data_IF_666733873801
#
_entry.id   IF_666733873801
#
_cell.length_a   1.000
_cell.length_b   1.000
_cell.length_c   1.000
_cell.angle_alpha   90.00
_cell.angle_beta   90.00
_cell.angle_gamma   90.00
#
_symmetry.space_group_name_H-M   'P 1'
#
loop_
_entity.id
_entity.type
_entity.pdbx_description
1 polymer ?
#
# COMPACT_ATOMS: atom_id res chain seq x y z
N UNK A 1 17.64 0.18 26.30
CA UNK A 1 18.22 0.37 25.62
C UNK A 1 17.49 -0.16 24.16
N UNK A 2 17.51 0.42 22.70
CA UNK A 2 16.67 -0.09 21.93
C UNK A 2 17.58 -1.09 21.30
N UNK A 3 16.82 -2.52 20.98
CA UNK A 3 16.99 -3.76 20.33
C UNK A 3 17.04 -3.60 19.18
N UNK A 4 18.25 -4.07 18.43
CA UNK A 4 18.02 -4.05 17.24
C UNK A 4 17.52 -5.62 16.25
N UNK A 5 16.90 -5.23 15.58
CA UNK A 5 16.29 -6.86 14.61
C UNK A 5 17.19 -6.69 13.55
N UNK A 6 17.59 -8.07 13.38
CA UNK A 6 18.53 -8.22 12.38
C UNK A 6 18.33 -9.59 11.35
N UNK A 7 17.71 -9.60 10.62
CA UNK A 7 16.91 -10.46 9.70
C UNK A 7 17.66 -11.14 8.35
N UNK A 8 17.41 -12.52 8.05
CA UNK A 8 17.66 -12.79 6.63
C UNK A 8 17.33 -11.89 5.57
N UNK A 9 18.46 -11.52 4.44
CA UNK A 9 17.90 -10.69 3.00
C UNK A 9 17.49 -11.58 2.24
N UNK A 10 16.41 -11.49 1.84
CA UNK A 10 15.74 -11.93 0.74
C UNK A 10 15.85 -11.32 -0.39
N UNK A 11 15.94 -11.80 -1.80
CA UNK A 11 16.39 -11.33 -3.05
C UNK A 11 15.26 -11.25 -4.07
N UNK A 12 15.41 -10.63 -4.87
CA UNK A 12 13.96 -10.23 -5.24
C UNK A 12 13.24 -9.17 -5.58
N UNK A 13 12.13 -9.24 -6.13
CA UNK A 13 11.52 -7.47 -6.07
C UNK A 13 10.31 -7.88 -5.24
N UNK A 14 10.08 -6.74 -4.62
CA UNK A 14 8.77 -6.45 -3.39
C UNK A 14 7.73 -6.40 -3.97
N UNK A 15 6.85 -6.79 -3.44
CA UNK A 15 5.40 -6.52 -3.98
C UNK A 15 4.36 -6.53 -3.05
N UNK A 16 3.47 -5.56 -2.83
CA UNK A 16 2.46 -5.45 -2.23
C UNK A 16 1.04 -5.88 -3.02
N UNK A 17 0.70 -6.88 -1.54
CA UNK A 17 -0.97 -7.75 -2.09
C UNK A 17 -1.74 -6.94 -1.32
N UNK A 18 -2.87 -6.75 -1.39
CA UNK A 18 -4.38 -6.87 -0.65
C UNK A 18 -4.74 -7.63 -0.54
N UNK A 19 -4.97 -8.18 0.61
CA UNK A 19 -6.26 -9.13 0.80
C UNK A 19 -7.21 -8.80 1.53
N UNK A 20 -8.19 -8.94 1.44
CA UNK A 20 -9.69 -8.37 2.28
C UNK A 20 -10.79 -9.82 2.00
N UNK A 21 -11.47 -10.04 3.38
CA UNK A 21 -11.94 -11.68 3.78
C UNK A 21 -11.68 -12.63 3.68
N UNK A 22 -10.22 -12.53 3.45
CA UNK A 22 -9.60 -13.87 3.42
C UNK A 22 -9.04 -14.42 1.91
N UNK A 23 -9.23 -13.43 1.17
CA UNK A 23 -9.21 -13.41 -0.38
C UNK A 23 -8.23 -12.19 -1.36
N UNK A 24 -7.11 -12.85 -2.18
CA UNK A 24 -6.45 -11.89 -2.29
C UNK A 24 -7.01 -11.10 -3.31
N UNK A 25 -6.57 -9.75 -3.77
CA UNK A 25 -7.63 -8.97 -4.39
C UNK A 25 -7.18 -8.24 -4.88
N UNK A 26 -5.72 -7.28 -4.85
CA UNK A 26 -5.28 -7.10 -5.79
C UNK A 26 -3.35 -7.43 -5.10
N UNK A 27 -2.95 -6.99 -6.38
CA UNK A 27 -1.53 -7.13 -6.05
C UNK A 27 -0.67 -6.38 -7.04
N UNK A 28 0.28 -5.51 -6.37
CA UNK A 28 1.04 -4.32 -7.50
C UNK A 28 2.82 -4.66 -6.99
N UNK A 29 3.56 -4.60 -7.82
CA UNK A 29 5.05 -4.83 -7.57
C UNK A 29 5.66 -3.42 -7.92
N UNK A 30 6.94 -3.41 -6.65
CA UNK A 30 7.90 -2.18 -7.00
C UNK A 30 8.75 -2.56 -8.42
N UNK A 31 8.84 -0.83 -8.90
CA UNK A 31 10.00 -1.11 -10.07
C UNK A 31 11.33 -0.51 -9.32
N UNK A 32 12.59 -0.68 -10.52
CA UNK A 32 13.94 0.31 -9.98
C UNK A 32 13.74 0.96 -10.73
N UNK A 33 14.22 2.00 -9.60
CA UNK A 33 14.52 3.39 -10.11
C UNK A 33 15.48 3.56 -10.82
N UNK A 34 16.13 3.50 -11.91
CA UNK A 34 17.65 3.95 -12.67
C UNK A 34 17.38 5.17 -13.29
N UNK A 35 18.35 6.48 -13.84
CA UNK A 35 19.04 6.96 -14.17
C UNK A 35 19.95 6.31 -15.00
N UNK A 36 19.79 7.33 -16.47
CA UNK A 36 21.23 7.20 -17.52
C UNK A 36 22.28 8.42 -17.49
N UNK A 37 23.14 7.83 -17.38
CA UNK A 37 24.47 9.13 -17.27
C UNK A 37 24.70 9.54 -18.54
N UNK A 38 24.40 10.72 -18.82
CA UNK A 38 25.10 12.03 -19.48
C UNK A 38 26.37 12.53 -20.02
N UNK A 39 27.18 12.14 -19.19
CA UNK A 39 28.34 12.71 -19.04
C UNK A 39 28.45 14.27 -18.49
N UNK A 40 27.34 14.56 -18.31
CA UNK A 40 27.53 16.55 -17.58
C UNK A 40 27.12 16.70 -16.61
N UNK A 41 25.61 15.94 -16.48
CA UNK A 41 24.49 16.05 -15.00
C UNK A 41 24.70 14.81 -14.22
N UNK A 42 24.84 15.86 -13.03
CA UNK A 42 25.03 15.37 -12.06
C UNK A 42 23.73 14.25 -11.40
N UNK A 43 23.83 13.00 -10.58
CA UNK A 43 22.84 12.41 -10.18
C UNK A 43 21.22 12.63 -10.18
N UNK A 44 21.38 13.91 -9.46
CA UNK A 44 20.45 14.74 -8.14
C UNK A 44 19.71 15.41 -9.57
N UNK A 45 20.24 15.86 -10.76
CA UNK A 45 19.69 16.66 -12.27
C UNK A 45 19.58 15.49 -13.14
N UNK A 46 19.88 14.07 -12.98
CA UNK A 46 19.15 13.31 -14.07
C UNK A 46 18.16 12.73 -13.45
N UNK A 47 17.69 12.52 -12.15
CA UNK A 47 16.71 12.31 -11.46
C UNK A 47 15.53 13.24 -11.88
N UNK A 48 15.96 14.45 -11.59
CA UNK A 48 15.06 15.83 -11.77
C UNK A 48 14.58 15.68 -13.34
N UNK A 49 15.46 15.20 -14.11
CA UNK A 49 14.86 15.56 -16.00
C UNK A 49 14.43 14.46 -16.51
N UNK A 50 14.92 12.90 -15.69
CA UNK A 50 14.48 11.86 -16.89
C UNK A 50 13.40 11.00 -15.98
N UNK A 51 13.24 10.90 -14.27
CA UNK A 51 12.42 10.97 -13.65
C UNK A 51 10.79 11.23 -13.01
N UNK A 52 11.51 12.79 -12.27
CA UNK A 52 10.78 13.44 -12.12
C UNK A 52 9.94 14.37 -12.97
N UNK A 53 10.04 14.09 -14.38
CA UNK A 53 9.16 14.66 -15.14
C UNK A 53 8.41 13.80 -15.41
N UNK A 54 7.93 12.57 -15.35
CA UNK A 54 6.80 12.16 -15.63
C UNK A 54 5.19 12.56 -14.97
N UNK A 55 4.71 12.66 -15.54
CA UNK A 55 3.26 13.20 -15.12
C UNK A 55 2.49 13.01 -14.09
N UNK A 56 3.08 11.48 -14.39
CA UNK A 56 2.03 10.66 -13.24
C UNK A 56 2.84 10.99 -11.62
N UNK A 57 3.80 11.60 -11.81
CA UNK A 57 4.51 11.43 -10.20
C UNK A 57 3.92 12.87 -9.61
N UNK A 58 3.60 12.60 -8.48
CA UNK A 58 3.50 14.18 -7.90
C UNK A 58 3.54 14.00 -5.97
N UNK A 59 3.22 15.03 -5.20
CA UNK A 59 3.28 15.07 -3.86
C UNK A 59 1.76 14.85 -3.32
N UNK A 60 1.29 15.02 -4.13
CA UNK A 60 -0.40 14.31 -3.86
C UNK A 60 -0.86 12.68 -3.77
N UNK A 61 -1.96 12.65 -2.96
CA UNK A 61 -2.60 11.13 -3.25
C UNK A 61 -3.68 11.63 -4.46
N UNK A 62 -3.07 12.58 -5.63
CA UNK A 62 -3.81 12.28 -7.16
C UNK A 62 -2.79 11.37 -7.65
N UNK A 63 -1.62 11.60 -7.53
CA UNK A 63 -0.77 11.20 -8.26
C UNK A 63 -0.19 9.63 -7.99
N UNK A 64 -0.24 8.69 -8.67
CA UNK A 64 0.02 7.24 -8.41
C UNK A 64 1.33 6.94 -7.96
N UNK A 65 2.42 7.80 -8.47
CA UNK A 65 3.87 7.72 -8.21
C UNK A 65 3.90 8.91 -7.53
N UNK A 66 5.38 8.49 -6.86
CA UNK A 66 5.90 9.56 -5.95
C UNK A 66 6.77 10.14 -6.30
N UNK A 67 7.08 11.62 -6.12
CA UNK A 67 8.41 12.20 -6.84
C UNK A 67 9.76 11.44 -6.05
N UNK A 68 10.46 11.34 -6.85
CA UNK A 68 12.07 10.45 -5.73
C UNK A 68 12.65 11.75 -5.55
N UNK A 69 13.53 11.12 -4.23
CA UNK A 69 14.35 11.98 -3.69
C UNK A 69 15.16 11.22 -3.47
N UNK A 70 16.68 11.73 -2.86
CA UNK A 70 17.76 11.32 -2.42
C UNK A 70 17.49 10.81 -1.34
N UNK A 71 17.35 10.21 -0.76
CA UNK A 71 16.63 9.65 0.98
C UNK A 71 17.90 8.63 1.04
N UNK A 72 18.03 8.56 2.81
CA UNK A 72 18.92 7.28 3.40
C UNK A 72 19.10 6.30 2.24
N UNK A 73 18.48 5.33 1.71
CA UNK A 73 18.76 4.49 1.22
C UNK A 73 18.87 4.48 -0.08
N UNK A 74 18.91 5.60 -0.91
CA UNK A 74 19.09 5.94 -2.13
C UNK A 74 20.49 6.53 -1.91
N UNK A 75 21.13 7.05 -1.12
CA UNK A 75 22.47 7.69 -0.73
C UNK A 75 23.32 6.22 -0.68
N UNK A 76 22.69 5.01 0.41
CA UNK A 76 23.38 4.13 0.52
C UNK A 76 23.29 3.21 -1.20
N UNK A 77 22.61 3.20 -1.88
CA UNK A 77 22.84 2.65 -3.08
C UNK A 77 23.59 3.16 -4.03
N UNK A 78 23.67 4.46 -3.92
CA UNK A 78 24.76 5.24 -4.80
C UNK A 78 26.53 4.95 -4.46
N UNK A 79 26.32 4.93 -2.91
CA UNK A 79 27.76 4.71 -2.36
C UNK A 79 28.12 3.18 -2.49
N UNK A 80 27.40 2.76 -2.83
CA UNK A 80 27.67 0.81 -3.46
C UNK A 80 28.20 1.02 -4.84
N UNK A 81 28.03 1.88 -5.52
CA UNK A 81 28.06 2.24 -7.12
C UNK A 81 29.24 3.30 -7.03
N UNK A 82 29.63 3.16 -5.72
CA UNK A 82 30.61 4.56 -6.15
C UNK A 82 30.72 6.28 -6.37
N UNK A 83 29.16 6.15 -6.08
CA UNK A 83 28.79 7.25 -6.36
C UNK A 83 28.35 8.87 -5.53
N UNK A 84 28.03 9.57 -5.67
CA UNK A 84 26.82 10.80 -4.66
C UNK A 84 25.98 10.92 -5.81
N UNK A 85 25.15 11.85 -4.92
CA UNK A 85 24.25 13.14 -5.07
C UNK A 85 24.74 13.74 -6.47
N UNK A 86 25.45 14.85 -6.29
CA UNK A 86 26.99 15.36 -6.72
C UNK A 86 27.45 14.95 -8.05
N UNK A 87 27.86 13.24 -7.60
CA UNK A 87 28.26 12.35 -9.32
C UNK A 87 27.82 12.86 -10.42
N UNK A 88 28.73 12.98 -11.62
CA UNK A 88 28.44 12.94 -12.81
C UNK A 88 28.65 11.95 -13.39
N UNK A 89 27.61 10.79 -13.50
CA UNK A 89 28.11 9.35 -14.33
C UNK A 89 28.13 9.77 -15.95
N UNK A 90 29.31 8.43 -16.06
CA UNK A 90 29.79 8.63 -17.40
C UNK A 90 28.69 8.41 -18.37
N UNK A 91 28.69 8.94 -19.50
CA UNK A 91 27.43 8.43 -21.05
C UNK A 91 27.35 7.09 -20.77
N UNK A 92 26.01 6.88 -20.97
CA UNK A 92 25.70 5.86 -21.37
C UNK A 92 25.48 5.14 -20.21
N UNK A 93 25.95 5.32 -18.70
CA UNK A 93 26.19 4.55 -17.32
C UNK A 93 25.08 4.33 -16.73
N UNK A 94 24.17 3.45 -16.66
CA UNK A 94 22.69 3.11 -15.88
C UNK A 94 23.32 3.15 -14.65
N UNK A 95 22.16 3.88 -13.42
CA UNK A 95 22.85 4.51 -12.27
C UNK A 95 21.55 3.75 -11.09
N UNK A 96 21.73 3.45 -10.44
CA UNK A 96 20.36 2.98 -9.71
C UNK A 96 20.18 3.77 -8.12
N UNK A 97 19.01 4.42 -8.84
CA UNK A 97 18.67 5.31 -7.18
C UNK A 97 17.91 4.43 -6.27
N UNK A 98 16.85 3.75 -6.50
CA UNK A 98 15.98 2.66 -5.69
C UNK A 98 15.56 1.90 -6.07
N UNK A 99 15.23 0.75 -5.14
CA UNK A 99 15.08 -0.34 -5.29
C UNK A 99 13.76 -0.79 -5.71
N UNK A 100 12.89 0.10 -4.23
CA UNK A 100 11.27 -0.43 -3.88
C UNK A 100 10.44 1.35 -3.73
N UNK A 101 11.09 1.96 -5.21
CA UNK A 101 10.64 3.39 -5.12
C UNK A 101 8.88 3.29 -4.72
N UNK A 102 8.13 2.93 -5.86
CA UNK A 102 7.08 2.35 -6.17
C UNK A 102 6.15 1.52 -6.38
N UNK A 103 5.10 0.66 -5.25
CA UNK A 103 4.06 -0.10 -6.06
C UNK A 103 3.54 0.29 -7.00
N UNK A 104 4.09 0.59 -8.27
CA UNK A 104 3.43 1.22 -9.56
C UNK A 104 3.08 0.16 -10.57
N UNK A 105 3.73 -1.61 -10.90
CA UNK A 105 3.09 -2.13 -11.57
C UNK A 105 1.87 -3.24 -10.88
N UNK A 106 0.30 -3.10 -11.21
CA UNK A 106 -0.84 -4.26 -11.45
C UNK A 106 -0.20 -5.50 -11.51
N UNK A 107 0.00 -6.69 -10.87
CA UNK A 107 0.55 -7.97 -11.23
C UNK A 107 -0.38 -8.70 -10.78
N UNK A 108 -1.66 -8.61 -10.12
CA UNK A 108 -2.54 -9.37 -9.70
C UNK A 108 -2.82 -10.61 -10.37
N UNK A 109 -2.94 -10.40 -11.94
CA UNK A 109 -3.47 -11.69 -13.00
C UNK A 109 -2.30 -13.10 -12.98
N UNK A 110 -1.39 -12.21 -12.57
CA UNK A 110 0.26 -12.71 -12.69
C UNK A 110 0.44 -13.97 -11.20
N UNK A 111 -0.32 -13.16 -10.01
CA UNK A 111 0.28 -13.76 -8.69
C UNK A 111 -0.41 -15.61 -8.74
N UNK A 112 1.00 -16.15 -8.33
CA UNK A 112 0.25 -17.94 -8.28
C UNK A 112 -0.51 -18.04 -7.01
N UNK A 113 -1.81 -19.11 -7.55
CA UNK A 113 -2.25 -19.47 -6.47
C UNK A 113 -2.03 -20.12 -5.17
N UNK A 114 -1.19 -20.64 -5.33
CA UNK A 114 0.18 -20.94 -3.32
C UNK A 114 0.15 -19.87 -3.13
N UNK A 115 0.84 -18.73 -3.52
CA UNK A 115 1.06 -17.41 -2.87
C UNK A 115 -0.03 -16.73 -2.48
N UNK A 116 -1.35 -16.70 -3.51
CA UNK A 116 -2.28 -16.23 -3.11
C UNK A 116 -2.81 -16.83 -1.70
N UNK A 117 -2.63 -17.67 -1.68
CA UNK A 117 -3.30 -18.87 -0.75
C UNK A 117 -2.40 -18.52 1.19
N UNK A 118 -1.38 -18.32 0.45
CA UNK A 118 -0.14 -18.05 1.89
C UNK A 118 -0.18 -16.91 2.45
N UNK A 119 -0.30 -15.58 1.38
CA UNK A 119 -0.87 -14.16 1.96
C UNK A 119 -2.32 -14.20 2.87
N UNK A 120 -3.02 -14.73 2.23
CA UNK A 120 -4.21 -14.81 2.85
C UNK A 120 -4.38 -15.58 3.90
N UNK A 121 -3.45 -16.69 4.18
CA UNK A 121 -3.25 -16.94 5.49
C UNK A 121 -2.83 -16.41 6.36
N UNK A 122 -1.32 -15.47 5.81
CA UNK A 122 -0.58 -14.60 6.65
C UNK A 122 -1.57 -13.32 7.51
N UNK A 123 -2.61 -12.57 6.74
CA UNK A 123 -3.49 -11.55 6.72
C UNK A 123 -4.69 -12.41 8.25
N UNK A 124 -5.19 -13.65 8.10
CA UNK A 124 -5.73 -14.65 8.65
C UNK A 124 -5.21 -14.33 10.23
N UNK A 125 -3.97 -15.35 9.68
CA UNK A 125 -3.41 -15.25 11.88
C UNK A 125 -2.59 -14.22 11.99
N UNK A 126 -2.49 -12.85 11.47
CA UNK A 126 -2.34 -11.65 12.45
C UNK A 126 -3.85 -11.14 12.87
N UNK A 127 -4.84 -11.92 12.44
CA UNK A 127 -6.56 -11.30 12.54
C UNK A 127 -7.00 -9.87 11.88
N UNK A 128 -6.34 -9.82 11.10
CA UNK A 128 -7.04 -9.02 9.84
C UNK A 128 -7.71 -9.53 8.74
N UNK A 129 -8.71 -8.43 8.54
CA UNK A 129 -9.83 -8.81 7.89
C UNK A 129 -9.50 -8.39 6.21
N UNK A 130 -8.40 -7.05 6.31
CA UNK A 130 -8.26 -6.05 5.66
C UNK A 130 -6.44 -5.73 6.43
N UNK A 131 -6.08 -6.34 4.68
CA UNK A 131 -4.14 -6.24 5.08
C UNK A 131 -3.71 -5.65 3.62
N UNK A 132 -3.18 -5.14 3.89
CA UNK A 132 -1.95 -5.42 2.82
C UNK A 132 -0.61 -6.21 2.78
N UNK A 133 -0.31 -6.75 2.57
CA UNK A 133 0.91 -7.86 2.75
C UNK A 133 2.04 -7.69 1.86
N UNK A 134 3.48 -7.15 2.17
CA UNK A 134 4.66 -6.60 1.74
C UNK A 134 5.14 -8.42 1.44
N UNK A 135 5.93 -9.05 0.39
CA UNK A 135 6.15 -9.84 -0.13
C UNK A 135 7.63 -9.71 -0.73
N UNK A 136 8.79 -10.42 -0.65
CA UNK A 136 10.08 -10.45 -2.02
C UNK A 136 10.41 -11.87 -2.36
N UNK A 137 10.14 -11.86 -3.88
CA UNK A 137 10.52 -12.97 -4.67
C UNK A 137 10.90 -12.26 -6.14
N UNK A 138 11.53 -13.47 -6.77
CA UNK A 138 11.88 -13.02 -8.36
C UNK A 138 10.83 -12.98 -9.27
N UNK A 139 9.91 -14.21 -8.78
CA UNK A 139 8.57 -14.41 -9.86
C UNK A 139 7.60 -14.99 -9.14
N UNK A 140 6.76 -13.38 -8.88
CA UNK A 140 5.30 -13.70 -8.47
C UNK A 140 4.36 -14.98 -9.29
N UNK A 141 4.79 -15.40 -9.71
CA UNK A 141 4.03 -15.99 -10.93
C UNK A 141 4.55 -17.62 -10.50
N UNK A 142 5.12 -17.26 -9.33
CA UNK A 142 5.42 -19.17 -9.32
C UNK A 142 5.75 -19.06 -7.42
N UNK A 143 5.34 -20.82 -6.99
CA UNK A 143 5.30 -20.79 -5.60
C UNK A 143 6.73 -19.82 -5.09
N UNK A 144 6.60 -19.30 -3.54
CA UNK A 144 7.34 -18.63 -2.75
C UNK A 144 8.69 -19.16 -2.14
N UNK A 145 8.05 -20.22 -1.82
CA UNK A 145 8.76 -21.76 -1.65
C UNK A 145 10.11 -22.31 -2.24
N UNK A 146 9.38 -22.25 -3.47
CA UNK A 146 10.32 -22.66 -4.74
C UNK A 146 11.42 -21.90 -5.63
N UNK A 147 11.35 -20.93 -4.59
CA UNK A 147 12.58 -19.42 -4.85
C UNK A 147 12.94 -18.90 -3.84
N UNK A 148 12.67 -19.33 -2.81
CA UNK A 148 13.22 -18.86 -1.51
C UNK A 148 12.77 -17.14 -1.24
N UNK A 149 11.45 -17.15 -2.13
CA UNK A 149 10.82 -16.12 -1.40
C UNK A 149 10.02 -15.75 -0.16
N UNK A 150 9.69 -15.15 0.30
CA UNK A 150 9.09 -14.72 1.98
C UNK A 150 8.17 -13.63 1.86
N UNK A 151 7.19 -13.41 3.08
CA UNK A 151 6.66 -12.60 3.68
C UNK A 151 7.22 -11.82 4.49
N UNK A 152 7.72 -10.37 4.01
CA UNK A 152 8.20 -9.27 4.78
C UNK A 152 7.96 -8.36 6.09
N UNK A 153 6.50 -8.13 5.51
CA UNK A 153 5.50 -7.60 6.68
C UNK A 153 3.93 -7.55 6.42
N UNK A 154 3.10 -7.65 7.32
CA UNK A 154 1.29 -7.50 7.00
C UNK A 154 0.53 -6.76 7.84
N UNK A 155 0.58 -5.41 7.06
CA UNK A 155 -0.47 -4.02 7.36
C UNK A 155 -1.32 -4.08 7.29
N UNK A 156 -1.94 -3.50 9.01
CA UNK A 156 -3.36 -2.87 9.24
C UNK A 156 -3.60 -1.74 8.27
N UNK A 157 -4.39 -1.62 7.64
CA UNK A 157 -5.05 -0.46 6.88
C UNK A 157 -4.04 0.27 5.81
N UNK A 158 -3.83 -0.93 4.75
CA UNK A 158 -2.81 -0.58 3.79
C UNK A 158 -3.70 0.85 2.61
N UNK A 159 -2.85 1.20 2.27
CA UNK A 159 -2.75 2.38 1.40
C UNK A 159 -3.78 1.15 -0.28
N UNK A 160 -4.66 2.20 -0.64
CA UNK A 160 -5.69 1.34 -1.67
C UNK A 160 -5.49 2.62 -3.13
N UNK A 161 -4.76 3.25 -2.84
CA UNK A 161 -4.34 3.98 -3.95
C UNK A 161 -3.58 3.32 -5.37
N UNK A 162 -2.62 2.84 -5.40
CA UNK A 162 -1.43 1.97 -5.66
C UNK A 162 -2.52 0.83 -6.84
N UNK A 163 -3.50 0.58 -5.94
CA UNK A 163 -4.46 -0.97 -7.12
C UNK A 163 -5.40 0.25 -7.64
N UNK A 164 -5.70 1.44 -7.02
CA UNK A 164 -7.34 1.97 -7.64
C UNK A 164 -6.47 2.66 -9.20
N UNK A 165 -5.62 2.63 -8.85
CA UNK A 165 -5.07 4.03 -10.16
C UNK A 165 -3.00 3.54 -10.00
N UNK A 166 -3.02 2.28 -10.85
CA UNK A 166 -1.70 1.85 -10.81
C UNK A 166 -0.81 2.77 -11.99
N UNK A 167 0.31 3.19 -11.66
CA UNK A 167 1.60 3.73 -12.72
C UNK A 167 1.19 2.78 -13.97
N UNK A 168 0.89 1.22 -14.26
CA UNK A 168 1.10 0.58 -14.98
C UNK A 168 0.52 -0.86 -15.03
N UNK A 169 -0.70 -0.90 -15.79
CA UNK A 169 -1.49 -2.00 -15.74
C UNK A 169 -3.07 -1.62 -15.54
N UNK A 170 -4.09 -2.40 -14.61
CA UNK A 170 -5.59 -2.44 -14.40
C UNK A 170 -5.77 -2.04 -13.33
N UNK A 171 -6.58 -0.77 -13.11
CA UNK A 171 -7.30 -0.64 -12.14
C UNK A 171 -8.05 -1.74 -11.58
N UNK A 172 -8.11 -1.37 -9.89
CA UNK A 172 -8.58 -2.98 -9.28
C UNK A 172 -9.51 -2.37 -8.61
N UNK A 173 -10.70 -2.64 -8.42
CA UNK A 173 -11.86 -2.24 -8.05
C UNK A 173 -12.20 -2.71 -6.31
N UNK A 174 -10.99 -2.94 -5.88
CA UNK A 174 -10.40 -2.88 -4.28
C UNK A 174 -10.99 -2.14 -3.18
N UNK A 175 -12.00 -1.29 -3.64
CA UNK A 175 -13.32 -0.36 -2.80
C UNK A 175 -14.35 -1.49 -3.03
N UNK A 176 -15.09 -2.02 -4.20
CA UNK A 176 -15.88 -2.60 -4.26
C UNK A 176 -15.66 -4.27 -3.34
N UNK A 177 -14.81 -4.57 -3.18
CA UNK A 177 -14.29 -5.61 -2.31
C UNK A 177 -14.27 -5.91 -0.64
N UNK A 178 -13.45 -4.16 -0.52
CA UNK A 178 -14.02 -4.33 0.51
C UNK A 178 -15.72 -3.88 1.38
N UNK A 179 -16.29 -3.12 0.46
CA UNK A 179 -17.77 -2.88 0.76
C UNK A 179 -18.41 -4.01 0.59
N UNK A 180 -18.21 -5.28 -0.23
CA UNK A 180 -18.89 -6.66 -0.42
C UNK A 180 -18.33 -7.63 0.87
N UNK A 181 -17.19 -7.37 1.77
CA UNK A 181 -16.85 -7.79 2.21
C UNK A 181 -17.12 -7.72 3.82
N UNK A 182 -17.89 -6.27 4.08
CA UNK A 182 -18.66 -5.65 5.19
C UNK A 182 -19.95 -5.92 5.40
N UNK A 183 -20.68 -5.64 4.25
CA UNK A 183 -22.12 -6.23 3.85
C UNK A 183 -22.01 -7.37 3.09
N UNK A 184 -22.76 -8.44 3.52
CA UNK A 184 -23.41 -9.57 2.85
C UNK A 184 -24.37 -8.84 1.52
N UNK A 185 -24.21 -9.98 0.85
CA UNK A 185 -25.26 -10.33 0.04
C UNK A 185 -26.48 -9.68 -0.06
N UNK A 186 -27.41 -9.31 -0.34
CA UNK A 186 -28.76 -8.64 0.12
C UNK A 186 -28.34 -7.58 1.26
N UNK A 187 -27.57 -7.13 1.85
CA UNK A 187 -27.21 -6.35 2.84
C UNK A 187 -27.44 -4.68 2.52
N UNK A 188 -28.48 -3.76 2.50
CA UNK A 188 -28.23 -2.67 2.15
C UNK A 188 -27.30 -1.69 3.13
N UNK A 189 -26.53 -2.06 3.79
CA UNK A 189 -25.47 -1.43 4.90
C UNK A 189 -26.34 -0.13 5.56
N UNK A 190 -27.52 -0.23 5.43
CA UNK A 190 -28.42 0.93 5.93
C UNK A 190 -28.92 0.59 7.03
N UNK A 191 -28.67 1.59 8.41
CA UNK A 191 -28.74 1.55 10.21
C UNK A 191 -30.21 2.50 10.31
N UNK A 192 -31.25 2.46 10.85
CA UNK A 192 -32.26 3.06 11.26
C UNK A 192 -31.61 4.36 11.62
N UNK A 193 -32.20 5.28 11.54
CA UNK A 193 -31.63 6.94 11.91
C UNK A 193 -32.49 7.88 12.67
N UNK A 194 -32.65 7.95 13.64
CA UNK A 194 -33.71 8.90 14.37
C UNK A 194 -32.90 10.67 14.52
N UNK A 195 -33.61 11.43 14.08
CA UNK A 195 -33.31 12.44 14.17
C UNK A 195 -34.25 12.89 15.49
N UNK A 196 -33.30 13.91 16.43
CA UNK A 196 -34.02 14.86 17.33
C UNK A 196 -33.65 15.98 16.95
N UNK A 197 -34.69 17.04 17.16
CA UNK A 197 -34.43 18.31 16.58
C UNK A 197 -35.62 18.88 18.02
N UNK A 198 -35.15 20.39 18.13
CA UNK A 198 -35.87 21.34 18.67
C UNK A 198 -35.56 22.72 19.35
N UNK A 199 -35.52 23.82 19.77
CA UNK A 199 -34.69 24.57 20.71
C UNK A 199 -34.54 24.18 21.92
N UNK A 200 -35.04 23.34 22.63
CA UNK A 200 -34.47 22.71 23.89
C UNK A 200 -34.77 21.18 24.23
N UNK A 201 -33.38 20.47 24.73
CA UNK A 201 -33.83 19.61 25.73
C UNK A 201 -33.29 18.64 24.44
N UNK A 202 -32.87 18.78 22.77
CA UNK A 202 -32.72 17.33 21.92
C UNK A 202 -31.69 16.71 22.67
N UNK A 203 -30.48 17.30 22.90
CA UNK A 203 -29.21 16.47 23.98
C UNK A 203 -29.80 15.44 24.86
N UNK A 204 -30.63 15.79 25.71
CA UNK A 204 -30.93 15.17 26.43
C UNK A 204 -31.62 14.40 25.87
N UNK A 205 -32.80 14.43 25.48
CA UNK A 205 -33.70 13.10 24.53
C UNK A 205 -32.64 12.43 23.53
N UNK A 206 -31.93 12.75 23.25
CA UNK A 206 -30.82 11.93 21.67
C UNK A 206 -30.17 11.06 22.89
N UNK A 207 -29.74 11.90 23.66
CA UNK A 207 -28.70 10.51 25.20
C UNK A 207 -29.59 9.55 25.37
N UNK A 208 -30.69 10.05 26.22
CA UNK A 208 -31.73 9.19 26.62
C UNK A 208 -32.26 8.04 25.78
N UNK A 209 -32.43 8.15 23.97
CA UNK A 209 -32.98 7.14 23.22
C UNK A 209 -31.46 6.26 23.21
N UNK A 210 -30.75 6.69 22.91
CA UNK A 210 -29.28 6.03 23.17
C UNK A 210 -28.98 5.28 24.10
N UNK A 211 -29.79 5.51 25.37
CA UNK A 211 -29.15 5.15 26.52
C UNK A 211 -30.19 3.66 26.51
N UNK A 212 -31.64 4.09 26.23
CA UNK A 212 -32.71 2.85 26.22
C UNK A 212 -32.41 1.88 24.70
N UNK A 213 -31.77 2.09 23.89
CA UNK A 213 -31.24 1.32 22.72
C UNK A 213 -30.05 0.20 23.48
N UNK A 214 -29.32 0.80 23.97
CA UNK A 214 -28.08 0.40 24.81
C UNK A 214 -29.06 -1.02 25.78
N UNK A 215 -30.08 -0.43 27.12
CA UNK A 215 -30.43 -1.17 27.51
C UNK A 215 -31.00 -2.46 27.29
N UNK A 216 -31.67 -2.04 26.17
CA UNK A 216 -32.34 -3.14 25.00
C UNK A 216 -31.18 -4.57 24.45
N UNK A 217 -29.92 -4.03 24.50
CA UNK A 217 -29.35 -4.76 23.62
C UNK A 217 -28.81 -4.41 22.39
N UNK A 218 -29.10 -3.28 21.73
CA UNK A 218 -29.07 -2.89 20.64
C UNK A 218 -28.01 -1.84 20.61
N UNK A 219 -27.03 -1.94 19.61
CA UNK A 219 -25.55 -1.20 19.52
C UNK A 219 -26.34 0.10 18.42
N UNK A 220 -25.90 1.58 19.34
CA UNK A 220 -26.33 2.31 18.71
C UNK A 220 -25.34 3.89 18.99
N UNK A 221 -25.10 3.99 17.80
CA UNK A 221 -24.32 5.34 17.28
C UNK A 221 -24.89 6.62 17.75
N UNK A 222 -24.19 7.93 18.62
CA UNK A 222 -24.82 9.02 18.98
C UNK A 222 -23.96 10.21 18.32
N UNK A 223 -24.78 11.30 17.81
CA UNK A 223 -24.16 12.51 17.42
C UNK A 223 -24.84 13.50 17.61
N UNK A 224 -24.36 14.46 19.29
CA UNK A 224 -24.85 15.75 19.60
C UNK A 224 -23.91 16.24 20.05
N UNK A 225 -24.25 17.58 20.12
CA UNK A 225 -23.69 18.48 21.19
C UNK A 225 -23.07 18.17 22.35
N UNK A 226 -22.32 18.54 23.13
CA UNK A 226 -21.81 18.48 24.76
C UNK A 226 -22.89 19.09 24.93
#
# INVERSE_FOLDING_TARGET
GSGVLVERSIQGIEHRLLVVGGKLVAANRSDLITVIGDGKSTVEQLIETQVNTDPRRGKTELHPLSIIRIDTAAKIELERQGLSADSVPAKDREVLIQRNANHAFDCTDEVHPDTAQVVALAARVVGLDIAGVDLVCQDISKPLDAQGGAIVEVNAGPSLLMHIKPGIGKPRPVGQAIVNNLFGENQSGRVPLIGVTGTHGKNAVAKMVAHLLYLSGQYAGLACKD
#
